data_IF_720499021016
#
_entry.id   IF_720499021016
#
_cell.length_a   1.000
_cell.length_b   1.000
_cell.length_c   1.000
_cell.angle_alpha   90.00
_cell.angle_beta   90.00
_cell.angle_gamma   90.00
#
_symmetry.space_group_name_H-M   'P 1'
#
loop_
_entity.id
_entity.type
_entity.pdbx_description
1 polymer ?
#
# COMPACT_ATOMS: atom_id res chain seq x y z
N UNK A 1 -23.65 -21.02 -26.31
CA UNK A 1 -23.20 -20.68 -24.85
C UNK A 1 -22.68 -19.93 -24.37
N UNK A 2 -23.18 -18.62 -24.03
CA UNK A 2 -22.10 -17.91 -23.23
C UNK A 2 -22.25 -18.02 -21.85
N UNK A 3 -20.81 -18.42 -21.53
CA UNK A 3 -20.66 -18.29 -19.90
C UNK A 3 -20.54 -16.69 -19.10
N UNK A 4 -21.36 -16.40 -19.27
CA UNK A 4 -21.67 -15.36 -18.71
C UNK A 4 -21.36 -15.35 -17.29
N UNK A 5 -19.85 -15.95 -16.60
CA UNK A 5 -19.18 -15.84 -15.09
C UNK A 5 -19.55 -14.49 -14.54
N UNK A 6 -20.58 -14.25 -14.00
CA UNK A 6 -20.75 -13.67 -13.00
C UNK A 6 -19.60 -13.20 -12.17
N UNK A 7 -18.79 -11.72 -12.51
CA UNK A 7 -17.91 -11.18 -11.51
C UNK A 7 -18.92 -10.86 -10.22
N UNK A 8 -18.54 -12.29 -9.13
CA UNK A 8 -19.64 -11.91 -8.05
C UNK A 8 -18.18 -10.45 -7.10
N UNK A 9 -18.77 -9.31 -7.51
CA UNK A 9 -18.89 -8.51 -6.97
C UNK A 9 -18.78 -8.28 -5.55
N UNK A 10 -17.76 -8.28 -4.75
CA UNK A 10 -17.49 -8.16 -2.91
C UNK A 10 -18.04 -6.89 -2.72
N UNK A 11 -19.51 -6.79 -2.64
CA UNK A 11 -19.75 -5.65 -2.23
C UNK A 11 -19.32 -5.39 -0.46
N UNK A 12 -18.41 -4.86 -0.42
CA UNK A 12 -17.27 -3.84 0.75
C UNK A 12 -18.05 -3.39 1.72
N UNK A 13 -18.30 -3.56 2.95
CA UNK A 13 -18.81 -2.34 3.92
C UNK A 13 -18.68 -1.11 3.38
N UNK A 14 -18.88 -0.04 3.56
CA UNK A 14 -18.16 1.26 3.24
C UNK A 14 -17.31 1.60 4.29
N UNK A 15 -16.26 2.27 3.75
CA UNK A 15 -15.80 2.87 4.90
C UNK A 15 -16.24 3.29 6.09
N UNK A 16 -15.74 3.35 7.17
CA UNK A 16 -16.31 3.00 8.67
C UNK A 16 -15.65 4.95 9.16
N UNK A 17 -15.08 5.62 8.52
CA UNK A 17 -14.70 6.71 8.69
C UNK A 17 -15.34 7.84 7.30
N UNK A 18 -14.77 7.49 6.46
CA UNK A 18 -15.71 8.68 5.24
C UNK A 18 -16.59 8.16 4.30
N UNK A 19 -17.29 6.82 4.71
CA UNK A 19 -18.79 6.32 4.15
C UNK A 19 -18.58 5.80 2.49
N UNK A 20 -17.30 6.26 2.33
CA UNK A 20 -17.04 5.64 0.52
C UNK A 20 -17.11 4.36 0.77
N UNK A 21 -18.03 3.70 -0.84
CA UNK A 21 -18.12 2.25 -0.80
C UNK A 21 -16.65 1.67 -0.89
N UNK A 22 -16.60 0.65 -0.46
CA UNK A 22 -14.85 -0.28 -0.95
C UNK A 22 -15.33 -1.21 -2.21
N UNK A 23 -14.88 -1.36 -3.12
CA UNK A 23 -15.52 -2.79 -3.90
C UNK A 23 -15.81 -2.22 -5.09
N UNK A 24 -16.69 -1.18 -5.25
CA UNK A 24 -17.38 -0.37 -6.41
C UNK A 24 -16.13 -0.22 -7.26
N UNK A 25 -15.72 -0.92 -8.42
CA UNK A 25 -15.16 -0.38 -9.55
C UNK A 25 -15.84 1.17 -10.16
N UNK A 26 -15.18 1.93 -10.14
CA UNK A 26 -15.69 3.48 -11.07
C UNK A 26 -16.04 3.00 -12.28
N UNK A 27 -17.41 3.54 -13.00
CA UNK A 27 -17.57 3.45 -14.32
C UNK A 27 -16.59 3.79 -15.47
N UNK A 28 -15.51 4.40 -14.88
CA UNK A 28 -14.73 4.60 -16.10
C UNK A 28 -13.04 4.10 -15.97
N UNK A 29 -13.05 2.88 -14.71
CA UNK A 29 -12.11 1.91 -14.66
C UNK A 29 -11.52 0.93 -15.72
N UNK A 30 -10.28 1.34 -16.07
CA UNK A 30 -9.99 0.61 -17.48
C UNK A 30 -10.40 -1.16 -16.98
N UNK A 31 -10.42 -1.72 -18.56
CA UNK A 31 -11.30 -3.21 -18.38
C UNK A 31 -10.52 -4.40 -17.56
N UNK A 32 -8.87 -3.95 -17.61
CA UNK A 32 -8.21 -4.84 -16.48
C UNK A 32 -7.25 -4.22 -15.96
N UNK A 33 -8.07 -3.72 -14.35
CA UNK A 33 -6.96 -3.46 -13.73
C UNK A 33 -5.56 -4.54 -12.60
N UNK A 34 -4.73 -4.57 -12.83
CA UNK A 34 -3.59 -5.31 -12.51
C UNK A 34 -4.45 -6.23 -11.06
N UNK A 35 -5.24 -5.72 -10.16
CA UNK A 35 -5.54 -6.10 -8.84
C UNK A 35 -6.49 -6.85 -9.05
N UNK A 36 -7.44 -7.35 -10.15
CA UNK A 36 -7.87 -8.17 -11.05
C UNK A 36 -7.87 -9.50 -11.73
N UNK A 37 -6.58 -9.40 -11.66
CA UNK A 37 -5.58 -10.42 -12.39
C UNK A 37 -5.69 -12.19 -11.52
N UNK A 38 -6.23 -13.04 -11.81
CA UNK A 38 -6.79 -14.34 -10.54
C UNK A 38 -5.59 -14.96 -10.57
N UNK A 39 -4.57 -14.54 -10.99
CA UNK A 39 -2.83 -15.00 -10.12
C UNK A 39 -3.20 -14.28 -8.64
N UNK A 40 -3.35 -13.05 -8.85
CA UNK A 40 -2.89 -12.46 -7.38
C UNK A 40 -3.88 -12.79 -6.41
N UNK A 41 -3.41 -13.93 -5.61
CA UNK A 41 -4.17 -14.54 -4.58
C UNK A 41 -3.84 -14.23 -3.08
N UNK A 42 -3.56 -13.08 -2.87
CA UNK A 42 -2.84 -12.51 -1.44
C UNK A 42 -3.13 -10.68 -1.36
N UNK A 43 -3.83 -10.46 -0.71
CA UNK A 43 -3.53 -8.67 -0.83
C UNK A 43 -2.46 -8.12 -1.03
N UNK A 44 -1.25 -8.59 -0.75
CA UNK A 44 0.32 -8.17 -0.34
C UNK A 44 0.94 -8.37 -2.14
N UNK A 45 0.15 -9.42 -2.40
CA UNK A 45 0.70 -9.70 -3.99
C UNK A 45 0.20 -8.84 -4.74
N UNK A 46 -1.32 -8.23 -4.87
CA UNK A 46 -2.13 -7.18 -5.68
C UNK A 46 -1.74 -5.33 -4.75
N UNK A 47 -1.06 -5.42 -3.90
CA UNK A 47 -0.56 -4.39 -3.59
C UNK A 47 0.61 -4.48 -4.26
N UNK A 48 1.64 -5.02 -4.37
CA UNK A 48 2.74 -5.26 -5.19
C UNK A 48 2.03 -5.18 -6.25
N UNK A 49 1.32 -5.16 -6.90
CA UNK A 49 0.65 -5.01 -8.70
C UNK A 49 0.34 -3.45 -8.72
N UNK A 50 -0.12 -2.97 -7.48
CA UNK A 50 -0.22 -1.69 -7.66
C UNK A 50 0.54 -0.78 -7.27
N UNK A 51 1.89 -1.27 -6.72
CA UNK A 51 2.70 -0.39 -6.28
C UNK A 51 3.72 -0.79 -8.14
N UNK A 52 3.94 -1.37 -8.67
CA UNK A 52 4.69 -1.63 -10.07
C UNK A 52 3.91 -0.67 -10.89
N UNK A 53 2.75 -0.59 -11.50
CA UNK A 53 1.73 -0.15 -12.08
C UNK A 53 2.45 1.74 -11.66
N UNK A 54 2.34 2.10 -10.56
CA UNK A 54 2.82 3.24 -9.89
C UNK A 54 4.62 3.42 -9.96
N UNK A 55 5.15 2.18 -10.78
CA UNK A 55 6.81 2.69 -10.57
C UNK A 55 7.34 2.72 -9.62
N UNK A 56 6.75 2.22 -7.95
CA UNK A 56 7.36 2.29 -6.66
C UNK A 56 7.85 0.45 -6.88
N UNK A 57 9.13 0.97 -6.73
CA UNK A 57 10.30 -0.68 -5.89
C UNK A 57 10.11 -0.82 -4.71
N UNK A 58 9.34 -1.92 -4.81
CA UNK A 58 9.07 -3.01 -3.46
C UNK A 58 10.60 -4.05 -3.60
N UNK A 59 10.99 -4.14 -2.33
CA UNK A 59 11.89 -5.25 -2.11
C UNK A 59 11.99 -5.21 -0.42
N UNK A 60 12.51 -6.69 -0.30
CA UNK A 60 12.78 -6.93 1.31
C UNK A 60 14.24 -6.60 2.03
N UNK A 61 14.53 -6.13 2.86
CA UNK A 61 15.12 -5.41 4.18
C UNK A 61 15.18 -6.62 5.40
N UNK A 62 16.27 -7.16 5.21
CA UNK A 62 17.09 -8.04 6.35
C UNK A 62 16.36 -7.51 7.61
N UNK A 63 16.20 -8.53 8.61
CA UNK A 63 15.14 -8.74 9.85
C UNK A 63 16.70 -7.58 10.89
N UNK A 64 17.82 -7.79 10.93
CA UNK A 64 18.96 -7.38 11.37
C UNK A 64 18.79 -5.99 11.35
N UNK A 65 18.17 -5.31 10.15
CA UNK A 65 18.79 -4.47 9.28
C UNK A 65 17.28 -3.28 9.21
N UNK A 66 16.17 -3.96 10.41
CA UNK A 66 15.01 -3.58 10.48
C UNK A 66 14.19 -3.49 11.64
N UNK A 67 14.95 -4.23 12.52
CA UNK A 67 14.82 -3.93 13.71
C UNK A 67 14.06 -3.27 14.89
N UNK A 68 12.70 -3.64 14.89
CA UNK A 68 11.45 -2.34 15.56
C UNK A 68 10.68 -2.01 14.51
N UNK A 69 11.21 -2.05 13.02
CA UNK A 69 10.00 -1.53 12.41
C UNK A 69 9.47 -2.57 11.03
N UNK A 70 8.62 -2.27 10.76
CA UNK A 70 7.42 -2.75 9.95
C UNK A 70 8.60 -3.08 8.06
N UNK A 71 9.29 -1.74 7.99
CA UNK A 71 9.60 -0.94 6.14
C UNK A 71 10.30 0.47 6.40
N UNK A 72 10.48 0.48 5.38
CA UNK A 72 10.81 2.12 5.08
C UNK A 72 10.35 2.48 2.94
N UNK A 73 10.33 4.19 3.62
CA UNK A 73 9.69 4.31 2.28
C UNK A 73 10.87 5.33 2.10
N UNK A 74 11.62 5.27 1.12
CA UNK A 74 12.92 6.10 0.30
C UNK A 74 11.88 6.80 -1.23
N UNK A 75 12.66 8.17 -1.64
CA UNK A 75 12.68 8.40 -2.72
C UNK A 75 13.77 8.47 -3.25
N UNK A 76 14.02 8.41 -4.51
CA UNK A 76 15.37 8.68 -4.88
C UNK A 76 15.12 8.96 -6.11
N UNK A 77 16.36 9.87 -7.35
CA UNK A 77 16.28 9.90 -8.44
C UNK A 77 16.94 8.50 -9.20
N UNK A 78 16.19 8.38 -9.97
CA UNK A 78 16.53 7.32 -11.18
C UNK A 78 17.75 7.35 -11.99
N UNK A 79 18.63 6.97 -12.95
CA UNK A 79 19.77 7.18 -13.55
C UNK A 79 19.18 8.61 -14.91
N UNK A 80 17.93 8.56 -15.00
CA UNK A 80 17.29 9.71 -15.90
C UNK A 80 16.91 11.03 -15.48
N UNK A 81 17.47 10.97 -14.06
CA UNK A 81 17.09 12.30 -13.61
C UNK A 81 15.29 11.99 -12.66
N UNK A 82 14.86 11.10 -12.66
CA UNK A 82 13.47 11.02 -12.35
C UNK A 82 13.64 10.23 -10.71
N UNK A 83 12.00 10.84 -10.16
CA UNK A 83 11.87 10.38 -8.62
C UNK A 83 11.23 9.44 -8.77
N UNK A 84 12.03 8.46 -8.24
CA UNK A 84 11.14 6.83 -7.88
C UNK A 84 11.15 6.75 -6.56
N UNK A 85 9.50 6.54 -6.28
CA UNK A 85 9.86 6.11 -4.84
C UNK A 85 10.50 4.47 -4.75
N UNK A 86 10.39 4.28 -3.61
CA UNK A 86 10.90 2.73 -2.69
C UNK A 86 9.98 2.57 -1.66
N UNK A 87 9.47 1.11 -1.38
CA UNK A 87 9.11 0.52 -0.34
C UNK A 87 10.09 -0.91 -0.33
N UNK A 88 10.88 -0.53 1.12
CA UNK A 88 11.50 -1.66 2.00
C UNK A 88 10.24 -2.31 2.82
N UNK A 89 9.96 -3.50 3.08
CA UNK A 89 9.53 -4.19 4.04
C UNK A 89 10.24 -4.94 4.66
N UNK A 90 9.97 -5.27 6.20
CA UNK A 90 10.81 -6.50 6.89
C UNK A 90 10.52 -7.67 6.78
N UNK A 91 11.52 -8.21 6.14
CA UNK A 91 11.39 -9.89 6.04
C UNK A 91 10.29 -10.74 6.71
N UNK A 92 10.30 -11.11 7.99
CA UNK A 92 9.68 -11.15 9.36
C UNK A 92 8.16 -10.95 9.12
N UNK A 93 7.41 -9.87 8.05
CA UNK A 93 6.48 -9.86 8.26
C UNK A 93 5.24 -10.91 7.45
N UNK A 94 4.34 -11.10 8.47
CA UNK A 94 3.46 -11.98 8.56
C UNK A 94 2.20 -11.33 6.99
N UNK A 95 1.62 -11.80 5.92
CA UNK A 95 0.83 -11.22 5.14
C UNK A 95 0.23 -9.94 5.09
N UNK A 96 -0.62 -10.10 6.34
CA UNK A 96 -1.35 -9.08 6.90
C UNK A 96 -0.83 -8.01 7.17
N UNK A 97 0.33 -8.07 7.98
CA UNK A 97 1.32 -6.89 8.28
C UNK A 97 2.15 -6.33 7.33
N UNK A 98 2.57 -7.50 5.82
CA UNK A 98 2.81 -6.74 4.81
C UNK A 98 2.45 -6.30 4.18
N UNK A 99 0.87 -6.37 3.68
CA UNK A 99 0.14 -6.32 3.02
C UNK A 99 -0.18 -4.36 3.71
N UNK A 100 -0.25 -4.61 4.90
CA UNK A 100 -1.03 -2.85 6.23
C UNK A 100 0.15 -1.84 5.67
N UNK A 101 1.77 -2.70 5.74
CA UNK A 101 3.21 -1.48 5.37
C UNK A 101 2.85 -1.05 4.13
N UNK A 102 3.05 -1.85 3.64
CA UNK A 102 3.07 -1.51 1.53
C UNK A 102 2.13 -0.62 1.54
N UNK A 103 0.81 -1.05 1.82
CA UNK A 103 -0.31 -0.06 1.83
C UNK A 103 0.24 1.14 1.93
N UNK A 104 0.49 1.28 3.41
CA UNK A 104 1.13 2.52 3.79
C UNK A 104 2.22 3.15 3.06
N UNK A 105 3.18 2.48 2.89
CA UNK A 105 4.22 2.94 2.02
C UNK A 105 4.05 3.43 0.30
N UNK A 106 3.03 2.99 -0.19
CA UNK A 106 2.69 3.27 -0.96
C UNK A 106 1.48 4.78 -1.24
N UNK A 107 0.70 4.42 0.05
CA UNK A 107 0.49 5.76 0.16
C UNK A 107 0.91 7.35 0.68
N UNK A 108 2.07 7.04 1.23
CA UNK A 108 3.53 7.77 1.66
C UNK A 108 3.68 8.66 0.15
N UNK A 109 4.17 7.90 -0.40
CA UNK A 109 4.62 8.40 -1.64
C UNK A 109 3.12 8.50 -2.63
N UNK A 110 2.02 8.33 -2.43
CA UNK A 110 1.20 8.86 -3.05
C UNK A 110 1.25 10.20 -3.00
N UNK A 111 0.66 10.20 -1.51
CA UNK A 111 -0.17 11.25 -0.89
C UNK A 111 1.55 12.71 0.00
N UNK A 112 2.26 12.16 0.38
CA UNK A 112 3.12 12.85 1.11
C UNK A 112 4.85 12.67 0.53
N UNK A 113 4.83 12.52 -0.80
CA UNK A 113 6.49 12.56 -1.33
C UNK A 113 7.24 13.54 -0.73
N UNK A 114 7.18 14.68 -0.67
CA UNK A 114 7.47 15.80 -0.15
C UNK A 114 8.09 15.80 1.24
N UNK A 115 7.85 15.09 1.84
CA UNK A 115 8.29 14.38 3.54
C UNK A 115 9.23 13.62 3.29
N UNK A 116 9.33 12.42 2.59
CA UNK A 116 9.98 11.34 2.36
C UNK A 116 11.30 12.41 1.83
N UNK A 117 11.16 13.31 0.55
CA UNK A 117 12.25 14.00 -0.09
C UNK A 117 13.23 15.01 0.77
N UNK A 118 12.43 15.37 1.89
CA UNK A 118 12.99 16.41 2.68
C UNK A 118 13.41 15.53 4.36
N UNK A 119 13.57 14.09 4.01
CA UNK A 119 14.19 13.47 5.06
C UNK A 119 15.44 14.22 4.97
N UNK A 120 16.46 14.13 6.51
CA UNK A 120 18.08 13.68 5.96
C UNK A 120 18.70 12.69 4.85
N UNK A 121 18.09 11.81 5.36
CA UNK A 121 18.69 10.23 5.23
C UNK A 121 17.95 9.98 3.82
N UNK A 122 17.34 10.87 3.06
CA UNK A 122 16.26 10.64 1.76
C UNK A 122 15.01 9.23 2.00
N UNK A 123 15.15 8.80 3.30
CA UNK A 123 13.85 7.78 3.82
C UNK A 123 13.15 7.71 4.86
N UNK A 124 12.17 7.37 5.54
CA UNK A 124 11.43 7.04 6.50
C UNK A 124 11.68 5.61 7.10
N UNK A 125 11.45 5.39 7.75
CA UNK A 125 11.50 4.20 8.54
C UNK A 125 9.54 4.02 8.49
N UNK A 126 9.29 3.15 8.76
CA UNK A 126 7.82 2.90 9.24
C UNK A 126 7.23 1.95 10.23
N UNK A 127 7.05 2.53 11.69
CA UNK A 127 6.78 1.67 12.62
C UNK A 127 6.23 0.29 12.28
N UNK A 128 6.58 -0.60 13.36
CA UNK A 128 5.97 -1.82 13.13
C UNK A 128 4.45 -1.84 13.58
N UNK A 129 3.97 -1.65 14.73
CA UNK A 129 2.88 -1.34 15.14
C UNK A 129 1.66 -0.43 14.27
N UNK A 130 0.68 -0.96 13.99
CA UNK A 130 -0.83 -0.10 13.80
C UNK A 130 -1.23 0.48 14.77
N UNK A 131 -1.62 2.06 14.57
CA UNK A 131 -1.78 3.32 14.61
C UNK A 131 -3.16 3.00 14.43
N UNK A 132 -4.19 3.59 15.56
CA UNK A 132 -5.63 4.13 15.13
C UNK A 132 -6.09 4.38 13.65
N UNK A 133 -7.00 3.93 12.55
CA UNK A 133 -6.88 4.33 11.37
C UNK A 133 -7.50 5.96 11.63
N UNK A 134 -6.68 6.75 10.75
CA UNK A 134 -6.66 7.86 10.80
C UNK A 134 -7.71 8.23 9.74
N UNK A 135 -8.52 9.48 10.26
CA UNK A 135 -9.54 9.98 9.81
C UNK A 135 -9.20 10.37 8.39
N UNK A 136 -8.22 10.87 7.99
CA UNK A 136 -8.01 11.57 7.09
C UNK A 136 -6.47 11.24 6.14
N UNK A 137 -6.03 11.62 5.43
CA UNK A 137 -4.26 11.66 5.02
C UNK A 137 -3.74 10.13 4.53
N UNK A 138 -2.56 10.06 4.67
CA UNK A 138 -1.74 9.21 4.51
C UNK A 138 -2.53 7.51 4.80
N UNK A 139 -3.10 7.67 6.15
CA UNK A 139 -3.12 5.98 6.67
C UNK A 139 -4.75 6.05 6.12
N UNK A 140 -5.23 7.06 5.93
CA UNK A 140 -6.64 6.67 5.46
C UNK A 140 -6.81 5.96 4.61
N UNK A 141 -5.61 6.77 3.28
CA UNK A 141 -5.38 6.45 1.73
C UNK A 141 -4.57 4.87 1.88
N UNK A 142 -4.14 4.33 2.61
CA UNK A 142 -4.28 3.23 3.12
C UNK A 142 -4.77 2.25 3.38
N UNK A 143 -5.47 2.45 4.00
CA UNK A 143 -6.72 1.57 4.53
C UNK A 143 -7.58 1.28 3.56
N UNK A 144 -7.99 2.22 2.59
CA UNK A 144 -8.42 2.44 1.11
C UNK A 144 -7.96 1.28 -0.25
N UNK A 145 -6.56 1.68 0.02
CA UNK A 145 -5.56 0.85 -0.93
C UNK A 145 -5.76 -1.18 -0.88
N UNK A 146 -5.36 -1.08 1.27
CA UNK A 146 -5.62 -2.53 1.64
C UNK A 146 -6.75 -3.17 1.48
N UNK A 147 -7.96 -1.85 1.71
CA UNK A 147 -9.15 -2.43 1.56
C UNK A 147 -9.60 -3.51 0.18
N UNK A 148 -9.61 -2.76 -0.94
CA UNK A 148 -9.60 -2.64 -2.03
C UNK A 148 -8.99 -3.88 -2.90
N UNK A 149 -7.39 -3.83 -2.47
CA UNK A 149 -6.64 -5.36 -2.32
C UNK A 149 -7.17 -6.60 -1.48
N UNK A 150 -8.64 -6.25 -1.16
CA UNK A 150 -9.09 -7.78 0.00
C UNK A 150 -8.80 -7.92 1.56
N UNK A 151 -7.61 -6.68 1.81
CA UNK A 151 -7.51 -6.98 3.40
C UNK A 151 -8.19 -6.53 3.97
N UNK A 152 -9.03 -6.86 5.43
CA UNK A 152 -10.05 -6.62 5.99
C UNK A 152 -9.26 -6.22 7.40
N UNK A 153 -8.60 -5.26 7.19
CA UNK A 153 -7.78 -4.39 8.39
C UNK A 153 -8.56 -3.24 8.89
N UNK A 154 -8.27 -3.50 10.45
CA UNK A 154 -8.97 -2.42 11.41
C UNK A 154 -8.11 -1.04 11.08
N UNK A 155 -7.24 -1.22 10.97
CA UNK A 155 -6.18 0.29 10.41
C UNK A 155 -5.00 -0.06 9.55
N UNK A 156 -4.61 0.54 8.56
CA UNK A 156 -2.90 0.43 8.35
C UNK A 156 -2.37 1.87 7.85
N UNK A 157 -2.53 2.13 9.52
CA UNK A 157 -1.51 3.55 9.80
C UNK A 157 -0.37 3.41 10.46
N UNK A 158 0.62 3.58 10.54
CA UNK A 158 1.84 3.38 10.99
C UNK A 158 2.27 5.04 11.29
N UNK A 159 3.55 4.72 12.21
CA UNK A 159 4.47 5.94 12.36
C UNK A 159 5.20 6.25 11.67
N UNK A 160 5.69 7.29 11.36
CA UNK A 160 6.88 7.42 10.44
C UNK A 160 8.00 7.87 11.36
N UNK A 161 8.99 7.96 10.65
CA UNK A 161 10.25 7.95 11.72
C UNK A 161 11.80 8.31 10.80
N UNK A 162 11.94 8.94 11.19
CA UNK A 162 13.41 9.77 10.68
C UNK A 162 14.61 9.17 11.40
N UNK A 163 15.59 8.27 11.01
CA UNK A 163 16.71 8.00 11.17
C UNK A 163 17.36 8.63 11.22
#
# INVERSE_FOLDING_TARGET
MNDRRTQQHVEGAPCPVCGVPVGRRPPYAPEHSPIDDPMLTTPSAKLCAVALEGQIRVFDVPVEASEGFGGAVAAGMDDDGSVRGMVGLAEDLDDDLRADVLAFGIAVLAGAMNVVTRSPNGYLAIGRTRLPAAPTGVGHLAWHMARTCGRDTPSATFELVSL
#
